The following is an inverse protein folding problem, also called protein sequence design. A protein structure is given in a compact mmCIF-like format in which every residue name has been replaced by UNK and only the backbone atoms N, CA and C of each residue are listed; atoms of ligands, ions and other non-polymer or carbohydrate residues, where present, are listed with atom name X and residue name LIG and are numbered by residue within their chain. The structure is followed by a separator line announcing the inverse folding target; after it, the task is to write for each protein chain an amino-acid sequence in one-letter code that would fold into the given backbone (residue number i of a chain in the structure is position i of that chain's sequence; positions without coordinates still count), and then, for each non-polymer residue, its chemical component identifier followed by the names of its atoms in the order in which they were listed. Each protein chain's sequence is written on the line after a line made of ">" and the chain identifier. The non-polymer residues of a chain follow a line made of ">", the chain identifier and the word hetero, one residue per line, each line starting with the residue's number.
data_IF_380551741259
#
_entry.id   IF_380551741259
#
_cell.length_a   1.000
_cell.length_b   1.000
_cell.length_c   1.000
_cell.angle_alpha   90.00
_cell.angle_beta   90.00
_cell.angle_gamma   90.00
#
_symmetry.space_group_name_H-M   'P 1'
#
loop_
_entity.id
_entity.type
_entity.pdbx_description
1 polymer ?
#
# COMPACT_ATOMS: atom_id res chain seq x y z
N UNK A 1 -47.68 44.52 30.92
CA UNK A 1 -46.27 44.40 31.68
C UNK A 1 -45.21 43.12 30.76
N UNK A 2 -44.71 44.43 30.34
CA UNK A 2 -43.79 43.76 29.13
C UNK A 2 -42.24 43.56 30.11
N UNK A 3 -41.85 42.35 30.36
CA UNK A 3 -40.24 42.38 30.82
C UNK A 3 -39.41 41.99 29.86
N UNK A 4 -38.77 43.46 29.64
CA UNK A 4 -37.61 43.60 28.96
C UNK A 4 -36.34 42.07 29.44
N UNK A 5 -35.89 41.35 28.28
CA UNK A 5 -34.64 40.69 28.84
C UNK A 5 -33.39 41.20 28.02
N UNK A 6 -32.06 41.80 28.80
CA UNK A 6 -31.09 42.37 28.28
C UNK A 6 -30.27 41.53 26.88
N UNK A 7 -29.93 42.36 25.66
CA UNK A 7 -29.48 41.87 24.60
C UNK A 7 -28.18 42.11 24.93
N UNK A 8 -27.07 41.71 25.69
CA UNK A 8 -25.72 42.07 25.86
C UNK A 8 -24.84 41.10 26.32
N UNK A 9 -24.62 40.02 25.83
CA UNK A 9 -23.34 39.02 25.40
C UNK A 9 -23.47 38.27 23.92
N UNK A 10 -23.36 39.60 23.07
CA UNK A 10 -22.68 38.78 21.84
C UNK A 10 -21.89 39.50 21.60
N UNK A 11 -20.43 39.04 21.73
CA UNK A 11 -19.02 40.07 21.40
C UNK A 11 -17.83 39.09 21.95
N UNK A 12 -17.92 38.11 21.11
CA UNK A 12 -16.86 36.98 20.73
C UNK A 12 -17.15 36.31 20.06
N UNK A 13 -17.26 37.09 18.78
CA UNK A 13 -17.03 35.53 17.15
C UNK A 13 -15.50 36.06 16.63
N UNK A 14 -14.24 35.33 17.39
CA UNK A 14 -12.89 34.69 16.80
C UNK A 14 -13.94 33.94 15.58
N UNK A 15 -14.26 33.96 14.35
CA UNK A 15 -14.44 33.04 13.59
C UNK A 15 -13.22 32.22 13.76
N UNK A 16 -13.24 30.46 13.93
CA UNK A 16 -11.95 30.10 13.64
C UNK A 16 -11.37 30.19 12.55
N UNK A 17 -10.30 30.44 12.57
CA UNK A 17 -9.47 31.12 11.23
C UNK A 17 -9.54 30.24 10.48
N UNK A 18 -9.79 30.17 8.85
CA UNK A 18 -10.60 29.19 7.74
C UNK A 18 -9.94 28.38 7.59
N UNK A 19 -10.39 27.00 7.97
CA UNK A 19 -9.48 25.84 7.43
C UNK A 19 -8.70 26.10 6.11
N UNK A 20 -9.06 26.75 5.06
CA UNK A 20 -7.50 27.33 4.10
C UNK A 20 -6.56 27.87 4.69
N UNK A 21 -6.53 28.60 5.84
CA UNK A 21 -5.47 29.21 6.45
C UNK A 21 -4.61 28.43 6.98
N UNK A 22 -4.72 27.25 7.52
CA UNK A 22 -4.29 26.27 8.22
C UNK A 22 -3.57 25.33 7.02
N UNK A 23 -4.00 25.08 6.07
CA UNK A 23 -3.60 23.62 5.29
C UNK A 23 -2.66 24.05 4.08
N UNK A 24 -2.43 25.95 3.35
CA UNK A 24 -1.77 26.88 3.49
C UNK A 24 0.06 25.59 3.60
N UNK A 25 0.16 25.69 4.75
CA UNK A 25 1.98 24.77 5.15
C UNK A 25 1.06 23.49 4.82
N UNK A 26 0.71 22.94 4.85
CA UNK A 26 0.77 21.66 4.90
C UNK A 26 1.27 21.42 3.18
N UNK A 27 0.35 21.90 2.14
CA UNK A 27 -0.09 21.86 1.12
C UNK A 27 1.80 22.49 0.08
N UNK A 28 2.38 23.58 0.92
CA UNK A 28 3.29 23.76 0.39
C UNK A 28 4.47 22.95 0.65
N UNK A 29 4.77 22.60 1.92
CA UNK A 29 5.73 21.61 2.26
C UNK A 29 5.16 19.77 1.09
N UNK A 30 4.22 19.31 1.46
CA UNK A 30 3.52 18.77 0.46
C UNK A 30 4.25 18.98 -1.32
N UNK A 31 3.99 20.19 -2.12
CA UNK A 31 4.54 20.37 -3.38
C UNK A 31 5.77 20.25 -3.14
N UNK A 32 6.08 20.65 -2.10
CA UNK A 32 8.30 20.49 -1.98
C UNK A 32 8.51 19.00 -2.08
N UNK A 33 7.77 18.25 -1.78
CA UNK A 33 8.35 17.00 -1.10
C UNK A 33 8.03 16.06 -2.33
N UNK A 34 6.94 15.97 -3.14
CA UNK A 34 6.73 15.59 -3.90
C UNK A 34 7.58 15.92 -5.37
N UNK A 35 7.58 17.67 -5.36
CA UNK A 35 9.12 18.04 -6.48
C UNK A 35 10.31 17.21 -6.24
N UNK A 36 10.75 17.10 -4.51
CA UNK A 36 11.69 16.23 -4.78
C UNK A 36 12.07 15.01 -5.12
N UNK A 37 10.95 14.16 -4.52
CA UNK A 37 10.57 12.76 -4.80
C UNK A 37 10.65 12.29 -6.36
N UNK A 38 9.50 12.98 -6.40
CA UNK A 38 9.31 12.58 -8.60
C UNK A 38 10.07 13.54 -9.35
N UNK A 39 10.87 13.63 -9.50
CA UNK A 39 11.28 14.46 -10.14
C UNK A 39 11.41 14.09 -11.66
N UNK A 40 10.95 13.06 -12.02
CA UNK A 40 10.92 12.86 -13.30
C UNK A 40 9.23 13.09 -13.72
N UNK A 41 8.57 13.39 -13.00
CA UNK A 41 7.34 14.26 -13.02
C UNK A 41 7.20 15.81 -13.47
N UNK A 42 6.82 16.48 -14.51
CA UNK A 42 6.65 17.63 -14.72
C UNK A 42 5.76 18.46 -14.03
N UNK A 43 6.35 19.77 -13.56
CA UNK A 43 6.15 20.25 -12.30
C UNK A 43 4.43 20.22 -12.29
N UNK A 44 3.67 20.83 -13.61
CA UNK A 44 2.14 21.11 -13.41
C UNK A 44 1.56 19.33 -12.85
N UNK A 45 2.17 18.35 -13.31
CA UNK A 45 1.46 16.75 -12.54
C UNK A 45 1.80 16.71 -11.28
N UNK A 46 3.57 17.57 -10.92
CA UNK A 46 3.73 17.35 -9.08
C UNK A 46 2.57 18.63 -8.05
N UNK A 47 1.99 19.38 -8.70
CA UNK A 47 1.46 20.23 -8.14
C UNK A 47 0.01 19.87 -8.17
N UNK A 48 -0.17 18.98 -8.91
CA UNK A 48 -1.70 18.57 -9.05
C UNK A 48 -1.79 17.30 -7.94
N UNK A 49 -0.48 16.40 -7.94
CA UNK A 49 -0.81 15.09 -7.24
C UNK A 49 -0.46 15.63 -5.61
N UNK A 50 0.34 16.62 -5.33
CA UNK A 50 0.33 17.14 -4.25
C UNK A 50 -1.16 18.35 -3.95
N UNK A 51 -1.69 18.83 -4.87
CA UNK A 51 -3.23 18.91 -4.76
C UNK A 51 -4.51 18.06 -4.03
N UNK A 52 -4.26 17.22 -5.16
CA UNK A 52 -4.86 15.70 -5.14
C UNK A 52 -4.71 15.13 -3.75
N UNK A 53 -3.93 14.51 -3.05
CA UNK A 53 -3.71 14.48 -2.29
C UNK A 53 -4.20 14.80 -1.07
N UNK A 54 -3.79 15.82 -0.34
CA UNK A 54 -4.68 16.86 0.24
C UNK A 54 -5.96 16.60 0.29
N UNK A 55 -6.74 16.82 -1.30
CA UNK A 55 -7.84 16.66 -1.14
C UNK A 55 -8.79 15.06 -0.50
N UNK A 56 -7.95 14.45 -0.99
CA UNK A 56 -8.03 12.79 -0.95
C UNK A 56 -8.10 12.74 1.10
N UNK A 57 -7.24 13.30 1.42
CA UNK A 57 -6.90 13.24 3.02
C UNK A 57 -8.24 13.74 3.61
N UNK A 58 -8.80 15.07 3.22
CA UNK A 58 -9.83 15.63 3.26
C UNK A 58 -11.23 15.04 3.48
N UNK A 59 -11.36 14.20 2.56
CA UNK A 59 -12.63 13.10 1.91
C UNK A 59 -12.28 12.09 2.95
N UNK A 60 -11.56 11.43 2.81
CA UNK A 60 -11.37 10.31 3.24
C UNK A 60 -11.65 10.70 5.32
N UNK A 61 -10.83 11.76 5.83
CA UNK A 61 -12.04 12.20 7.15
C UNK A 61 -13.09 12.12 6.77
N UNK A 62 -14.02 12.85 6.29
CA UNK A 62 -15.10 12.87 5.72
C UNK A 62 -15.71 11.78 6.14
N UNK A 63 -15.55 10.47 4.79
CA UNK A 63 -16.21 9.15 5.04
C UNK A 63 -16.18 8.68 5.93
N UNK A 64 -14.68 8.70 6.63
CA UNK A 64 -14.47 8.01 8.21
C UNK A 64 -15.89 8.38 9.26
N UNK A 65 -16.06 9.63 9.00
CA UNK A 65 -17.00 10.14 10.28
C UNK A 65 -18.46 9.88 9.82
N UNK A 66 -18.78 9.03 8.20
CA UNK A 66 -20.30 9.07 8.22
C UNK A 66 -20.77 10.40 7.31
N UNK A 67 -19.71 11.48 7.38
CA UNK A 67 -20.01 13.17 6.32
C UNK A 67 -20.18 12.94 4.71
N UNK A 68 -19.79 11.49 4.72
CA UNK A 68 -19.46 11.77 3.03
C UNK A 68 -19.07 10.59 2.52
N UNK A 69 -19.24 10.55 1.27
CA UNK A 69 -19.10 9.12 0.15
C UNK A 69 -17.75 9.62 -0.72
N UNK A 70 -16.57 8.87 -0.92
CA UNK A 70 -15.57 8.79 -2.18
C UNK A 70 -16.58 9.18 -3.55
N UNK A 71 -16.13 10.33 -3.79
CA UNK A 71 -16.93 10.67 -5.36
C UNK A 71 -15.90 11.91 -5.85
N UNK A 72 -15.57 11.60 -7.19
CA UNK A 72 -15.48 13.07 -8.00
C UNK A 72 -16.16 14.29 -7.54
N UNK A 73 -17.39 14.38 -7.52
CA UNK A 73 -17.72 15.48 -7.07
C UNK A 73 -16.96 15.87 -5.29
N UNK A 74 -16.95 15.21 -4.69
CA UNK A 74 -16.74 15.33 -3.14
C UNK A 74 -15.03 16.13 -3.22
N UNK A 75 -14.36 15.33 -4.16
CA UNK A 75 -12.81 15.22 -4.12
C UNK A 75 -12.82 16.63 -5.00
N UNK A 76 -13.64 17.28 -5.91
CA UNK A 76 -12.96 18.49 -6.83
C UNK A 76 -13.58 19.45 -5.98
N UNK A 77 -14.87 19.31 -4.84
CA UNK A 77 -15.40 20.65 -3.62
C UNK A 77 -14.09 20.73 -2.74
N UNK A 78 -13.53 19.85 -2.40
CA UNK A 78 -12.66 20.03 -1.47
C UNK A 78 -10.96 20.42 -1.72
N UNK A 79 -11.14 20.56 -3.36
CA UNK A 79 -9.55 21.15 -3.54
C UNK A 79 -8.98 22.20 -2.95
N UNK A 80 -7.78 22.52 -2.87
CA UNK A 80 -7.44 23.53 -2.22
C UNK A 80 -6.64 24.42 -2.67
N UNK A 81 -7.04 25.00 -3.82
CA UNK A 81 -7.13 25.77 -4.95
C UNK A 81 -7.80 26.67 -5.04
N UNK A 82 -7.66 27.99 -5.46
CA UNK A 82 -8.44 28.95 -5.92
C UNK A 82 -9.22 28.41 -7.08
N UNK A 83 -10.12 29.15 -6.65
CA UNK A 83 -11.37 29.51 -8.55
C UNK A 83 -12.74 28.85 -7.91
N UNK A 84 -13.81 28.87 -9.12
CA UNK A 84 -15.18 28.39 -9.01
C UNK A 84 -15.04 26.65 -8.73
N UNK A 85 -15.75 26.05 -8.44
CA UNK A 85 -16.24 24.91 -8.33
C UNK A 85 -16.17 24.10 -9.99
N UNK A 86 -16.46 24.63 -10.92
CA UNK A 86 -16.44 24.25 -12.68
C UNK A 86 -14.61 24.19 -12.68
N UNK A 87 -14.40 25.35 -12.40
CA UNK A 87 -12.88 25.24 -12.29
C UNK A 87 -12.34 24.29 -11.75
N UNK A 88 -12.03 23.79 -10.63
CA UNK A 88 -11.75 22.69 -9.46
C UNK A 88 -12.30 21.38 -10.17
N UNK A 89 -13.26 21.27 -10.92
CA UNK A 89 -13.80 20.04 -11.80
C UNK A 89 -13.00 20.26 -12.94
N UNK A 90 -12.83 21.10 -13.50
CA UNK A 90 -12.12 21.23 -14.94
C UNK A 90 -10.57 20.43 -14.61
N UNK A 91 -10.05 20.80 -13.55
CA UNK A 91 -8.83 21.22 -13.13
C UNK A 91 -8.80 18.99 -12.89
N UNK A 92 -9.63 18.77 -12.01
CA UNK A 92 -9.66 16.93 -11.50
C UNK A 92 -9.46 16.17 -12.89
N UNK A 93 -10.58 17.02 -13.92
CA UNK A 93 -10.72 15.83 -15.53
C UNK A 93 -9.19 16.29 -16.13
N UNK A 94 -8.83 16.77 -16.13
CA UNK A 94 -7.26 17.20 -16.67
C UNK A 94 -6.46 16.51 -16.15
N UNK A 95 -6.18 16.32 -14.87
CA UNK A 95 -5.53 15.64 -14.27
C UNK A 95 -5.65 14.32 -14.48
N UNK A 96 -6.69 13.78 -14.80
CA UNK A 96 -7.31 12.10 -15.07
C UNK A 96 -6.91 11.79 -16.56
N UNK A 97 -6.80 13.31 -17.25
CA UNK A 97 -6.62 12.53 -18.44
C UNK A 97 -5.32 12.84 -19.05
N UNK A 98 -4.64 13.14 -18.29
CA UNK A 98 -2.93 13.82 -18.37
C UNK A 98 -1.82 12.55 -18.65
N UNK A 99 -1.60 11.75 -19.99
CA UNK A 99 -0.75 10.51 -19.78
C UNK A 99 0.74 10.91 -19.14
N UNK A 100 1.08 12.05 -18.94
CA UNK A 100 2.28 12.52 -18.23
C UNK A 100 2.47 12.43 -16.79
N UNK A 101 1.42 11.52 -16.36
CA UNK A 101 1.23 10.95 -15.06
C UNK A 101 1.39 9.20 -15.38
N UNK A 102 2.32 8.96 -15.51
CA UNK A 102 2.72 7.73 -15.52
C UNK A 102 3.24 6.76 -14.20
N UNK A 103 2.81 5.42 -14.12
CA UNK A 103 2.65 4.87 -12.82
C UNK A 103 3.94 4.42 -12.93
N UNK A 104 4.95 4.44 -13.67
CA UNK A 104 6.24 3.53 -13.34
C UNK A 104 7.01 5.54 -12.82
N UNK A 105 7.06 6.30 -13.20
CA UNK A 105 7.58 7.82 -12.22
C UNK A 105 7.31 7.96 -11.55
N UNK A 106 5.87 7.12 -10.92
CA UNK A 106 5.35 7.31 -9.39
C UNK A 106 5.71 6.76 -8.76
N UNK A 107 5.83 5.32 -9.12
CA UNK A 107 6.97 4.03 -8.54
C UNK A 107 8.13 4.52 -7.84
N UNK A 108 9.04 5.27 -8.98
CA UNK A 108 10.10 5.81 -8.73
C UNK A 108 10.00 6.83 -7.31
N UNK A 109 9.03 7.84 -7.83
CA UNK A 109 8.62 8.74 -6.78
C UNK A 109 8.37 7.87 -5.19
N UNK A 110 7.46 7.02 -4.77
CA UNK A 110 7.45 6.34 -3.43
C UNK A 110 8.63 5.39 -3.54
N UNK A 111 9.04 4.62 -4.15
CA UNK A 111 10.37 4.27 -3.77
C UNK A 111 11.64 5.16 -2.72
N UNK A 112 11.88 6.58 -3.92
CA UNK A 112 12.65 7.27 -2.86
C UNK A 112 11.72 8.15 -1.66
N UNK A 113 10.77 8.05 -1.64
CA UNK A 113 10.08 8.29 -0.53
C UNK A 113 10.00 7.56 0.72
N UNK A 114 10.07 6.03 0.47
CA UNK A 114 9.66 4.94 1.38
C UNK A 114 11.29 4.99 1.92
N UNK A 115 12.18 4.57 1.05
CA UNK A 115 13.56 4.10 0.83
C UNK A 115 14.43 4.89 1.50
N UNK A 116 14.38 6.04 1.33
CA UNK A 116 15.17 7.34 1.03
C UNK A 116 16.85 6.70 0.26
N UNK A 117 17.97 7.33 1.11
CA UNK A 117 19.08 7.37 0.83
C UNK A 117 19.91 6.01 1.24
N UNK A 118 19.14 5.79 2.86
CA UNK A 118 19.39 4.63 3.43
C UNK A 118 18.96 3.41 3.45
N UNK A 119 17.94 2.95 2.34
CA UNK A 119 17.37 2.00 2.44
C UNK A 119 18.47 0.73 1.89
N UNK A 120 18.91 -0.72 2.50
CA UNK A 120 19.47 -1.53 2.21
C UNK A 120 19.20 -3.01 2.89
N UNK A 121 19.30 -3.77 2.38
CA UNK A 121 19.37 -5.13 2.60
C UNK A 121 18.16 -6.04 1.55
N UNK A 122 17.57 -7.33 2.47
CA UNK A 122 16.32 -7.53 2.02
C UNK A 122 14.68 -7.34 2.81
N UNK A 123 14.33 -6.85 1.44
CA UNK A 123 12.97 -5.77 2.07
C UNK A 123 11.79 -7.30 1.28
N UNK A 124 10.56 -6.93 1.85
CA UNK A 124 9.62 -8.15 1.41
C UNK A 124 8.68 -6.78 0.91
N UNK A 125 8.35 -7.00 -0.56
CA UNK A 125 7.09 -6.46 -1.34
C UNK A 125 6.22 -7.35 -1.42
N UNK A 126 5.27 -7.22 -0.89
CA UNK A 126 4.05 -7.88 -0.95
C UNK A 126 3.51 -7.59 -2.30
N UNK A 127 3.15 -8.30 -3.11
CA UNK A 127 2.17 -7.77 -4.36
C UNK A 127 0.34 -8.77 -5.28
N UNK A 128 -0.21 -7.52 -5.02
CA UNK A 128 -1.39 -8.80 -5.31
C UNK A 128 -2.37 -7.75 -6.16
N UNK A 129 -3.28 -8.66 -6.26
CA UNK A 129 -4.16 -8.10 -7.76
C UNK A 129 -5.61 -7.59 -7.01
N UNK A 130 -6.22 -6.55 -7.25
CA UNK A 130 -7.74 -6.63 -6.69
C UNK A 130 -8.51 -5.70 -8.04
N UNK A 131 -9.80 -5.52 -7.83
CA UNK A 131 -11.00 -5.15 -8.59
C UNK A 131 -11.24 -3.68 -8.05
N UNK A 132 -11.53 -2.89 -9.04
CA UNK A 132 -11.66 -1.05 -9.08
C UNK A 132 -12.89 -0.73 -10.11
N UNK A 133 -13.85 -1.35 -9.65
CA UNK A 133 -14.81 -1.42 -10.90
C UNK A 133 -14.92 -2.64 -11.94
N UNK A 134 -14.85 -1.81 -13.40
CA UNK A 134 -14.20 -2.79 -14.15
C UNK A 134 -12.97 -2.88 -14.50
N UNK A 135 -12.15 -1.95 -13.67
CA UNK A 135 -10.46 -2.09 -13.81
C UNK A 135 -10.10 -3.05 -12.67
N UNK A 136 -8.83 -3.58 -13.29
CA UNK A 136 -8.13 -4.27 -12.44
C UNK A 136 -6.95 -3.59 -12.09
N UNK A 137 -6.57 -3.65 -10.64
CA UNK A 137 -5.12 -2.89 -9.74
C UNK A 137 -3.74 -3.53 -9.53
N UNK A 138 -2.72 -4.27 -9.91
CA UNK A 138 -1.93 -4.32 -9.70
C UNK A 138 -1.14 -3.78 -8.94
N UNK A 139 -1.24 -4.10 -7.62
CA UNK A 139 -0.48 -3.71 -6.29
C UNK A 139 0.64 -4.07 -5.89
N UNK A 140 1.57 -2.84 -5.21
CA UNK A 140 2.79 -3.59 -4.78
C UNK A 140 3.16 -2.48 -3.41
N UNK A 141 3.18 -3.33 -2.37
CA UNK A 141 3.67 -2.48 -1.28
C UNK A 141 4.33 -3.00 -0.02
N UNK A 142 5.00 -2.14 0.38
CA UNK A 142 5.88 -2.90 2.01
C UNK A 142 5.16 -2.90 3.12
N UNK A 143 5.54 -4.29 3.64
CA UNK A 143 4.82 -4.61 5.32
C UNK A 143 4.96 -2.99 6.15
N UNK A 144 3.54 -3.00 6.88
CA UNK A 144 3.51 -1.93 7.20
C UNK A 144 2.52 -1.83 8.65
N UNK A 145 2.64 -1.91 9.92
CA UNK A 145 1.77 -1.80 10.95
C UNK A 145 0.54 -2.53 10.33
N UNK A 146 0.36 -3.60 9.77
CA UNK A 146 -0.71 -4.53 9.86
C UNK A 146 -1.21 -4.21 8.26
N UNK A 147 -0.56 -3.08 7.59
CA UNK A 147 -0.53 -2.66 6.01
C UNK A 147 -0.10 -3.17 5.04
N UNK A 148 -0.20 -2.63 3.89
CA UNK A 148 0.95 -2.55 3.02
C UNK A 148 0.95 -1.23 3.08
N UNK A 149 2.19 -0.66 2.87
CA UNK A 149 2.46 0.69 2.44
C UNK A 149 2.60 0.59 0.85
N UNK A 150 1.98 1.68 0.49
CA UNK A 150 2.03 1.52 -1.15
C UNK A 150 3.39 1.70 -1.95
N UNK A 151 3.69 0.74 -2.84
CA UNK A 151 5.27 1.35 -3.55
C UNK A 151 4.68 1.55 -4.84
N UNK A 152 3.45 0.71 -5.87
CA UNK A 152 3.61 0.53 -6.72
C UNK A 152 1.72 0.38 -7.17
N UNK A 153 1.51 0.86 -8.12
CA UNK A 153 -0.13 0.33 -8.74
C UNK A 153 -0.24 0.67 -9.95
N UNK A 154 -0.39 -0.31 -10.91
CA UNK A 154 -0.88 -0.48 -12.41
C UNK A 154 -2.26 -0.96 -12.60
N UNK A 155 -2.73 -0.38 -13.77
CA UNK A 155 -4.18 -0.86 -13.72
C UNK A 155 -4.38 -0.99 -15.31
N UNK A 156 -5.62 -1.97 -15.72
CA UNK A 156 -5.48 -2.74 -16.96
C UNK A 156 -7.13 -2.85 -16.68
N UNK A 157 -7.87 -2.48 -17.81
CA UNK A 157 -9.18 -3.46 -18.12
C UNK A 157 -9.30 -4.76 -18.45
N UNK A 158 -10.06 -5.43 -17.63
CA UNK A 158 -10.22 -6.77 -17.72
C UNK A 158 -12.27 -7.45 -17.82
N UNK A 159 -12.17 -7.83 -18.68
CA UNK A 159 -11.36 -9.06 -20.22
C UNK A 159 -10.74 -8.02 -20.98
N UNK A 160 -9.71 -8.30 -21.33
CA UNK A 160 -8.68 -7.65 -22.73
C UNK A 160 -9.55 -7.31 -23.86
N UNK A 161 -10.16 -5.91 -23.69
CA UNK A 161 -10.83 -5.72 -25.22
C UNK A 161 -10.10 -5.85 -26.36
N UNK A 162 -8.84 -5.70 -26.81
CA UNK A 162 -7.93 -5.20 -27.97
C UNK A 162 -6.97 -6.79 -27.80
N UNK A 163 -6.97 -6.93 -29.21
CA UNK A 163 -6.07 -8.36 -29.30
C UNK A 163 -4.32 -7.73 -29.21
N UNK A 164 -4.02 -6.78 -29.78
CA UNK A 164 -2.91 -6.33 -29.29
C UNK A 164 -2.55 -5.62 -28.07
N UNK A 165 -3.55 -6.13 -27.56
CA UNK A 165 -2.90 -5.79 -25.71
C UNK A 165 -1.83 -6.77 -25.21
N UNK A 166 -1.16 -6.27 -24.29
CA UNK A 166 -0.52 -6.90 -23.25
C UNK A 166 -0.65 -8.11 -22.72
N UNK A 167 -0.52 -9.36 -22.47
CA UNK A 167 -0.57 -10.08 -21.80
C UNK A 167 -0.86 -10.05 -20.69
N UNK A 168 -1.52 -10.26 -19.13
CA UNK A 168 -1.92 -10.20 -17.95
C UNK A 168 0.03 -10.60 -17.63
N UNK A 169 0.47 -11.92 -18.08
CA UNK A 169 2.27 -12.23 -17.36
C UNK A 169 3.02 -11.25 -17.71
N UNK A 170 2.51 -10.49 -18.71
CA UNK A 170 3.55 -9.71 -19.62
C UNK A 170 3.61 -8.41 -19.12
N UNK A 171 2.13 -8.01 -18.60
CA UNK A 171 2.26 -6.83 -17.55
C UNK A 171 2.23 -6.81 -16.17
N UNK A 172 2.77 -7.81 -15.25
CA UNK A 172 3.08 -8.07 -14.27
C UNK A 172 4.76 -7.94 -14.40
N UNK A 173 5.21 -8.98 -15.32
CA UNK A 173 6.58 -9.01 -15.51
C UNK A 173 7.03 -7.04 -15.80
N UNK A 174 6.64 -6.77 -16.42
CA UNK A 174 6.76 -5.14 -16.76
C UNK A 174 6.80 -4.42 -14.53
N UNK A 175 5.27 -4.56 -14.54
CA UNK A 175 5.30 -4.71 -12.90
C UNK A 175 6.39 -4.34 -12.12
N UNK A 176 6.90 -5.73 -12.15
CA UNK A 176 8.04 -6.02 -11.29
C UNK A 176 9.80 -5.61 -11.69
N UNK A 177 9.79 -5.59 -12.46
CA UNK A 177 10.59 -4.64 -13.24
C UNK A 177 10.40 -3.61 -13.23
N UNK A 178 10.05 -2.75 -13.40
CA UNK A 178 9.61 -1.56 -13.00
C UNK A 178 9.52 -1.15 -11.56
N UNK A 179 9.41 -1.77 -10.73
CA UNK A 179 9.56 -1.89 -9.23
C UNK A 179 11.21 -2.61 -8.78
N UNK A 180 11.91 -3.01 -9.26
CA UNK A 180 13.30 -3.70 -9.14
C UNK A 180 13.88 -2.22 -9.71
N UNK A 181 14.03 -1.66 -10.81
CA UNK A 181 14.39 -0.57 -11.25
C UNK A 181 14.39 0.67 -10.60
N UNK A 182 12.65 0.77 -9.69
CA UNK A 182 12.51 1.71 -8.77
C UNK A 182 13.32 2.03 -7.18
N UNK A 183 13.52 0.67 -7.06
CA UNK A 183 14.78 0.96 -5.50
C UNK A 183 15.95 1.11 -5.93
N UNK A 184 16.68 1.83 -4.25
CA UNK A 184 17.79 1.80 -4.56
C UNK A 184 18.95 0.56 -4.42
N UNK A 185 20.03 0.55 -5.46
CA UNK A 185 20.48 -0.56 -5.53
C UNK A 185 21.14 -1.50 -4.45
N UNK A 186 21.30 -0.49 -3.15
CA UNK A 186 21.70 -1.45 -1.96
C UNK A 186 20.29 -2.08 -1.23
N UNK A 187 18.88 -2.08 -1.88
CA UNK A 187 17.23 -2.69 -1.31
C UNK A 187 17.18 -3.97 -2.49
N UNK A 188 17.43 -4.94 -2.06
CA UNK A 188 17.02 -6.25 -2.76
C UNK A 188 15.50 -6.78 -2.32
N UNK A 189 14.90 -6.58 -3.44
CA UNK A 189 13.48 -6.77 -3.25
C UNK A 189 13.33 -8.69 -3.09
N UNK A 190 12.36 -9.23 -1.72
CA UNK A 190 11.62 -10.24 -1.85
C UNK A 190 10.35 -10.22 -1.95
N UNK A 191 9.77 -10.46 -3.08
CA UNK A 191 8.28 -10.56 -4.05
C UNK A 191 7.76 -11.38 -3.12
N UNK A 192 6.50 -11.62 -2.70
CA UNK A 192 5.61 -11.99 -2.38
C UNK A 192 4.52 -11.89 -2.81
N UNK A 193 3.66 -13.23 -3.40
CA UNK A 193 2.54 -13.64 -3.78
C UNK A 193 1.71 -13.89 -3.49
N UNK A 194 0.59 -14.37 -3.45
CA UNK A 194 -0.60 -15.51 -3.10
C UNK A 194 -0.47 -16.59 -4.59
N UNK A 195 -1.33 -17.79 -4.66
CA UNK A 195 -1.38 -18.87 -5.13
C UNK A 195 -1.64 -18.43 -6.88
N UNK A 196 -2.17 -17.43 -7.09
CA UNK A 196 -2.83 -16.91 -8.29
C UNK A 196 -1.28 -16.55 -9.28
N UNK A 197 -0.34 -16.21 -8.81
CA UNK A 197 1.57 -16.17 -9.01
C UNK A 197 1.95 -17.53 -9.23
N UNK A 198 1.48 -18.39 -8.84
CA UNK A 198 2.02 -19.81 -9.14
C UNK A 198 2.01 -20.46 -10.31
N UNK A 199 2.65 -19.54 -11.16
CA UNK A 199 2.53 -20.02 -12.66
C UNK A 199 4.24 -20.18 -13.59
N UNK A 200 3.87 -21.13 -14.21
CA UNK A 200 6.16 -21.58 -14.93
C UNK A 200 6.34 -20.42 -15.48
N UNK A 201 5.76 -19.60 -16.16
CA UNK A 201 5.90 -18.57 -17.10
C UNK A 201 6.70 -17.14 -15.73
N UNK A 202 5.95 -17.11 -14.78
CA UNK A 202 6.45 -16.31 -13.85
C UNK A 202 7.77 -16.22 -12.98
N UNK A 203 7.03 -17.52 -12.92
CA UNK A 203 8.60 -17.97 -11.70
C UNK A 203 9.58 -18.69 -12.80
N UNK A 204 9.76 -18.77 -13.91
CA UNK A 204 10.84 -19.44 -14.84
C UNK A 204 11.79 -17.91 -15.67
N UNK A 205 10.48 -16.60 -15.43
CA UNK A 205 11.40 -15.54 -16.20
C UNK A 205 11.74 -14.63 -14.75
N UNK A 206 11.28 -15.09 -13.31
CA UNK A 206 11.86 -14.62 -12.02
C UNK A 206 13.45 -15.10 -11.57
N UNK A 207 13.21 -16.55 -12.09
CA UNK A 207 14.65 -17.62 -11.82
C UNK A 207 15.81 -16.67 -12.65
N UNK A 208 15.15 -16.71 -14.14
CA UNK A 208 16.11 -16.32 -15.04
C UNK A 208 16.72 -14.29 -14.70
N UNK A 209 16.13 -13.73 -14.09
CA UNK A 209 16.56 -12.53 -13.99
C UNK A 209 17.29 -12.42 -12.29
N UNK A 210 17.27 -13.73 -11.56
CA UNK A 210 17.99 -13.87 -10.16
C UNK A 210 16.78 -12.69 -9.47
N UNK A 211 15.62 -12.88 -9.43
CA UNK A 211 14.85 -12.52 -8.34
C UNK A 211 14.29 -13.41 -7.35
N UNK A 212 14.79 -13.06 -6.20
CA UNK A 212 14.15 -13.82 -4.96
C UNK A 212 12.48 -13.25 -4.88
N UNK A 213 12.02 -14.51 -4.65
CA UNK A 213 10.31 -14.43 -4.51
C UNK A 213 9.85 -15.71 -3.34
N UNK A 214 8.87 -15.28 -3.03
CA UNK A 214 8.44 -16.41 -2.17
C UNK A 214 6.40 -16.62 -2.74
N UNK A 215 6.23 -17.33 -3.33
CA UNK A 215 5.29 -17.55 -3.80
C UNK A 215 4.10 -18.94 -3.05
N UNK A 216 3.06 -18.82 -3.10
CA UNK A 216 1.86 -19.50 -2.49
C UNK A 216 1.69 -20.68 -3.90
N UNK A 217 2.11 -21.82 -3.51
CA UNK A 217 1.84 -22.94 -4.63
C UNK A 217 0.37 -23.69 -4.37
N UNK A 218 -0.12 -24.18 -5.64
CA UNK A 218 -1.42 -24.90 -5.45
C UNK A 218 -1.37 -26.04 -5.24
N UNK A 219 -1.79 -26.76 -4.43
CA UNK A 219 -2.09 -27.87 -3.82
C UNK A 219 -1.99 -28.93 -4.92
N UNK A 220 -2.81 -29.33 -5.73
CA UNK A 220 -2.90 -29.91 -6.81
C UNK A 220 -2.21 -30.12 -7.77
N UNK A 221 -0.94 -29.04 -7.92
CA UNK A 221 0.13 -29.14 -9.08
C UNK A 221 0.82 -30.03 -9.01
N UNK A 222 1.24 -31.04 -9.96
CA UNK A 222 1.90 -32.29 -10.32
C UNK A 222 3.46 -31.85 -10.14
N UNK A 223 4.31 -31.97 -9.47
CA UNK A 223 5.85 -31.80 -9.31
C UNK A 223 6.52 -32.56 -9.14
N UNK A 224 8.14 -33.04 -9.61
CA UNK A 224 8.95 -33.81 -10.08
C UNK A 224 9.75 -33.53 -8.07
N UNK A 225 10.19 -34.43 -7.75
CA UNK A 225 10.86 -34.51 -6.42
C UNK A 225 11.84 -36.04 -6.24
N UNK A 226 13.23 -35.79 -6.62
CA UNK A 226 13.99 -37.09 -6.79
C UNK A 226 13.38 -37.91 -7.55
N UNK A 227 13.24 -37.62 -8.80
CA UNK A 227 12.96 -39.04 -9.58
C UNK A 227 11.19 -39.30 -9.93
N UNK A 228 10.57 -39.06 -8.80
CA UNK A 228 9.42 -39.21 -8.36
C UNK A 228 8.38 -37.98 -8.68
N UNK A 229 7.17 -38.37 -9.77
CA UNK A 229 5.95 -37.06 -9.77
C UNK A 229 4.78 -37.54 -8.70
N UNK A 230 4.61 -36.31 -8.29
CA UNK A 230 3.52 -36.42 -7.26
C UNK A 230 2.84 -35.20 -7.17
N UNK A 231 1.91 -34.98 -6.59
CA UNK A 231 1.05 -33.83 -6.04
C UNK A 231 2.18 -32.90 -5.22
N UNK A 232 1.94 -31.55 -5.08
CA UNK A 232 2.38 -30.41 -4.30
C UNK A 232 2.00 -30.53 -2.77
N UNK A 233 0.56 -31.14 -2.28
CA UNK A 233 0.52 -31.04 -1.64
C UNK A 233 0.71 -32.73 -1.18
N UNK A 234 1.38 -33.77 -1.76
CA UNK A 234 2.19 -34.94 -1.40
C UNK A 234 3.32 -34.68 -0.63
N UNK A 235 3.76 -33.43 -0.98
CA UNK A 235 5.12 -33.63 0.06
C UNK A 235 5.04 -33.16 1.21
N UNK A 236 5.76 -34.34 2.66
CA UNK A 236 5.26 -34.29 3.87
C UNK A 236 5.52 -32.72 4.62
N UNK A 237 4.31 -32.54 5.36
CA UNK A 237 4.57 -31.45 5.92
C UNK A 237 4.35 -31.92 7.93
N UNK A 238 4.86 -31.09 8.61
CA UNK A 238 5.14 -31.12 10.02
C UNK A 238 4.57 -29.82 10.85
N UNK A 239 3.36 -30.56 12.04
CA UNK A 239 2.75 -29.01 12.36
C UNK A 239 3.80 -28.03 12.92
N UNK A 240 3.67 -27.03 12.54
CA UNK A 240 4.93 -25.94 14.07
C UNK A 240 6.18 -25.68 13.43
N UNK A 241 6.37 -26.47 12.24
CA UNK A 241 7.44 -27.08 11.71
C UNK A 241 7.59 -26.93 10.25
N UNK A 242 8.66 -26.18 9.56
CA UNK A 242 8.58 -26.03 8.14
C UNK A 242 9.78 -26.40 7.60
N UNK A 243 9.44 -27.53 6.78
CA UNK A 243 10.58 -28.40 5.72
C UNK A 243 10.74 -27.66 4.92
N UNK A 244 12.32 -27.76 3.80
CA UNK A 244 12.51 -27.35 2.61
C UNK A 244 12.59 -28.38 1.75
N UNK A 245 11.64 -28.69 0.64
CA UNK A 245 12.32 -29.59 -0.18
C UNK A 245 13.52 -29.14 -1.26
N UNK A 246 14.65 -29.08 -2.21
CA UNK A 246 15.15 -28.47 -2.63
C UNK A 246 15.02 -29.17 -4.26
N UNK A 247 15.67 -28.50 -4.93
CA UNK A 247 15.39 -28.41 -6.38
C UNK A 247 13.73 -28.96 -6.71
N UNK A 248 13.40 -28.88 -6.26
CA UNK A 248 11.49 -29.10 -6.82
C UNK A 248 11.36 -28.78 -8.39
N UNK A 249 10.99 -29.80 -9.41
CA UNK A 249 10.77 -29.47 -10.79
C UNK A 249 8.95 -29.10 -10.89
N UNK A 250 8.63 -27.75 -10.30
CA UNK A 250 6.73 -27.29 -10.59
C UNK A 250 6.97 -27.28 -11.76
N UNK A 251 4.82 -27.85 -11.53
CA UNK A 251 4.28 -28.13 -13.15
C UNK A 251 5.28 -29.14 -13.82
N UNK A 252 4.23 -30.45 -14.44
CA UNK A 252 5.09 -31.75 -14.81
C UNK A 252 5.69 -31.33 -16.46
N UNK A 253 4.64 -30.60 -16.46
CA UNK A 253 5.45 -29.98 -18.75
C UNK A 253 6.41 -29.04 -18.50
N UNK A 254 6.23 -28.17 -17.51
CA UNK A 254 7.20 -26.97 -17.73
C UNK A 254 8.07 -26.90 -16.85
N UNK A 255 8.47 -27.88 -15.72
CA UNK A 255 9.51 -28.55 -15.27
C UNK A 255 10.41 -27.21 -14.47
N UNK A 256 9.78 -26.10 -14.13
CA UNK A 256 10.41 -24.96 -13.18
C UNK A 256 11.53 -25.81 -11.92
N UNK A 257 12.69 -25.27 -11.78
CA UNK A 257 12.88 -25.58 -10.55
C UNK A 257 13.05 -24.47 -9.62
N UNK A 258 12.52 -25.25 -8.72
CA UNK A 258 12.04 -24.36 -7.25
C UNK A 258 12.63 -24.89 -6.40
N UNK A 259 13.01 -24.26 -4.85
CA UNK A 259 12.78 -25.05 -3.91
C UNK A 259 11.27 -25.19 -2.85
N UNK A 260 10.52 -25.70 -2.49
CA UNK A 260 9.32 -26.01 -2.20
C UNK A 260 9.85 -25.90 -0.25
N UNK A 261 9.03 -24.81 0.62
CA UNK A 261 9.18 -24.49 1.99
C UNK A 261 7.34 -25.03 2.35
N UNK A 262 7.57 -26.18 2.88
CA UNK A 262 6.00 -27.10 3.18
C UNK A 262 6.07 -26.36 4.79
N UNK A 263 5.39 -25.89 5.25
CA UNK A 263 4.65 -25.40 6.87
C UNK A 263 3.40 -25.09 6.99
N UNK A 264 3.34 -26.15 8.05
CA UNK A 264 1.47 -26.27 8.69
C UNK A 264 1.37 -25.32 9.55
N UNK A 265 0.45 -24.74 9.92
CA UNK A 265 0.11 -24.23 11.47
C UNK A 265 -1.33 -24.48 11.56
N UNK A 266 -1.95 -25.31 12.60
CA UNK A 266 -2.99 -25.70 13.26
C UNK A 266 -4.10 -24.82 12.90
N UNK A 267 -3.68 -23.64 12.94
CA UNK A 267 -5.03 -22.89 13.21
C UNK A 267 -5.51 -22.18 11.71
N UNK A 268 -4.47 -23.07 10.74
CA UNK A 268 -4.63 -22.53 8.99
C UNK A 268 -5.62 -24.10 8.72
N UNK A 269 -6.45 -23.94 7.80
CA UNK A 269 -7.26 -24.90 7.59
C UNK A 269 -6.46 -26.04 6.25
N UNK A 270 -5.31 -25.06 5.72
CA UNK A 270 -4.59 -26.03 4.61
C UNK A 270 -3.27 -25.34 4.76
N UNK A 271 -1.98 -26.34 4.63
CA UNK A 271 -0.47 -26.26 4.89
C UNK A 271 -0.10 -24.96 3.76
N UNK A 272 0.69 -24.37 3.62
CA UNK A 272 1.64 -23.65 2.70
C UNK A 272 2.93 -24.15 2.04
N UNK A 273 2.31 -24.54 0.65
CA UNK A 273 3.91 -24.72 0.24
C UNK A 273 4.18 -23.68 -0.44
N UNK A 274 5.35 -23.08 -0.40
CA UNK A 274 5.41 -21.87 -0.55
C UNK A 274 7.06 -21.99 -1.65
N UNK A 275 6.57 -21.47 -2.85
CA UNK A 275 7.86 -22.04 -3.58
C UNK A 275 8.97 -20.55 -3.84
N UNK A 276 9.83 -20.91 -3.62
CA UNK A 276 11.00 -19.76 -3.49
C UNK A 276 12.10 -20.27 -4.70
N UNK A 277 12.75 -19.32 -5.03
CA UNK A 277 13.78 -19.75 -6.30
C UNK A 277 14.92 -20.86 -5.77
N UNK A 278 15.55 -21.51 -6.55
CA UNK A 278 16.24 -22.49 -5.94
C UNK A 278 17.53 -21.94 -5.84
N UNK A 279 18.45 -23.02 -4.91
CA UNK A 279 19.66 -22.44 -3.72
C UNK A 279 19.57 -21.27 -3.24
N UNK A 280 18.44 -20.83 -3.10
CA UNK A 280 18.38 -19.15 -2.02
C UNK A 280 18.50 -19.54 -0.82
N UNK A 281 18.67 -20.75 -0.24
CA UNK A 281 18.75 -21.16 1.29
C UNK A 281 19.10 -20.33 2.14
N UNK A 282 20.61 -19.63 1.73
CA UNK A 282 21.31 -18.75 2.01
C UNK A 282 20.87 -17.43 2.46
N UNK A 283 20.07 -16.87 1.65
CA UNK A 283 19.21 -15.36 1.66
C UNK A 283 18.12 -15.89 2.21
N UNK A 284 17.46 -16.67 2.16
CA UNK A 284 15.77 -17.21 2.60
C UNK A 284 15.89 -18.34 3.42
N UNK A 285 16.31 -18.74 4.44
CA UNK A 285 16.53 -19.84 5.46
C UNK A 285 14.93 -19.88 5.68
N UNK A 286 14.90 -20.90 5.87
CA UNK A 286 13.31 -21.55 6.20
C UNK A 286 12.47 -21.03 6.96
N UNK A 287 12.78 -20.18 8.24
CA UNK A 287 11.95 -19.78 9.05
C UNK A 287 11.72 -17.72 8.40
N UNK A 288 12.56 -17.21 7.97
CA UNK A 288 12.50 -16.37 7.39
C UNK A 288 11.36 -15.90 5.88
N UNK A 289 11.50 -17.67 5.13
CA UNK A 289 10.49 -17.52 4.23
C UNK A 289 9.22 -17.49 4.90
N UNK A 290 9.07 -18.39 6.29
CA UNK A 290 7.36 -18.68 6.76
C UNK A 290 6.95 -17.06 7.71
N UNK A 291 8.33 -16.52 7.99
CA UNK A 291 7.59 -14.94 8.31
C UNK A 291 7.75 -14.11 7.69
N UNK A 292 8.34 -13.75 6.20
CA UNK A 292 7.77 -13.66 5.67
C UNK A 292 6.51 -13.25 4.76
N UNK A 293 6.28 -14.77 4.21
CA UNK A 293 5.24 -15.12 3.88
C UNK A 293 3.57 -14.86 4.19
N UNK A 294 3.63 -14.77 6.10
CA UNK A 294 2.60 -14.01 6.88
C UNK A 294 2.39 -13.06 7.08
N UNK A 295 3.77 -12.23 6.01
CA UNK A 295 3.24 -10.53 6.30
C UNK A 295 2.67 -9.83 4.98
N UNK A 296 2.07 -11.10 4.18
CA UNK A 296 1.33 -11.21 2.59
C UNK A 296 -0.01 -11.09 3.06
N UNK A 297 -0.88 -11.30 4.04
CA UNK A 297 -2.24 -11.07 4.54
C UNK A 297 -2.18 -8.95 4.91
N UNK A 298 -1.33 -8.38 4.87
CA UNK A 298 -1.24 -7.24 4.75
C UNK A 298 -1.61 -6.22 3.87
N UNK A 299 -1.76 -7.02 2.82
CA UNK A 299 -1.73 -6.44 1.61
C UNK A 299 -3.37 -6.63 1.54
N UNK A 300 -3.70 -7.71 1.86
CA UNK A 300 -5.93 -7.66 1.95
C UNK A 300 -5.80 -7.09 2.50
N UNK A 301 -5.39 -6.55 4.02
CA UNK A 301 -6.26 -5.75 4.67
C UNK A 301 -6.00 -4.14 3.99
N UNK A 302 -4.67 -3.94 3.44
CA UNK A 302 -5.07 -2.55 2.76
C UNK A 302 -6.23 -2.67 1.75
N UNK A 303 -6.80 -3.83 0.95
CA UNK A 303 -7.99 -3.89 -0.23
C UNK A 303 -8.58 -3.70 0.68
N UNK A 304 -8.90 -4.36 2.18
CA UNK A 304 -10.16 -4.17 2.58
C UNK A 304 -10.36 -2.63 3.22
N UNK A 305 -9.24 -2.47 3.75
CA UNK A 305 -9.35 -0.71 3.76
C UNK A 305 -9.94 0.09 2.37
N UNK A 306 -9.57 -0.23 1.44
CA UNK A 306 -9.25 0.46 0.10
C UNK A 306 -10.92 0.48 -0.22
N UNK A 307 -11.86 -0.78 -0.41
CA UNK A 307 -12.93 -1.11 -0.89
C UNK A 307 -13.86 -0.96 0.26
N UNK A 308 -13.69 -1.33 1.37
CA UNK A 308 -14.85 -1.10 2.44
C UNK A 308 -14.47 0.05 3.02
N UNK A 309 -12.87 0.66 3.73
CA UNK A 309 -13.29 1.93 4.69
C UNK A 309 -13.11 3.15 4.05
N UNK A 310 -12.77 2.81 2.80
CA UNK A 310 -12.35 4.56 2.25
C UNK A 310 -13.48 4.37 0.94
N UNK A 311 -14.15 3.44 0.71
CA UNK A 311 -15.03 3.69 -0.30
C UNK A 311 -14.83 3.46 -1.51
N UNK A 312 -13.90 2.57 -2.19
CA UNK A 312 -13.42 2.69 -3.64
C UNK A 312 -14.53 1.83 -4.78
N UNK A 313 -15.06 1.57 -3.74
CA UNK A 313 -16.05 0.32 -4.50
C UNK A 313 -17.27 1.68 -5.10
N UNK A 314 -17.74 2.64 -4.18
CA UNK A 314 -18.73 3.46 -4.24
C UNK A 314 -17.75 4.64 -5.72
N UNK A 315 -16.85 4.38 -5.41
CA UNK A 315 -16.46 5.24 -6.93
C UNK A 315 -16.36 4.75 -8.03
N UNK A 316 -17.13 5.68 -9.00
CA UNK A 316 -17.56 5.87 -10.40
C UNK A 316 -16.74 6.90 -10.78
N UNK A 317 -16.28 6.58 -12.16
CA UNK A 317 -16.06 7.47 -13.29
C UNK A 317 -16.92 7.24 -14.41
N UNK A 318 -17.31 8.83 -14.90
CA UNK A 318 -18.14 8.90 -15.52
C UNK A 318 -17.29 8.01 -17.20
N UNK A 319 -16.21 8.14 -17.52
CA UNK A 319 -15.33 7.91 -18.15
C UNK A 319 -14.77 6.38 -17.44
N UNK A 320 -15.25 5.43 -17.23
CA UNK A 320 -14.29 4.27 -16.98
C UNK A 320 -13.00 3.38 -17.47
N UNK A 321 -12.06 3.98 -17.94
CA UNK A 321 -10.80 3.57 -18.45
C UNK A 321 -9.83 3.32 -17.47
N UNK A 322 -9.09 2.35 -17.53
CA UNK A 322 -8.18 1.94 -16.33
C UNK A 322 -6.91 3.09 -15.99
N UNK A 323 -6.49 3.46 -17.78
CA UNK A 323 -5.44 4.96 -17.36
C UNK A 323 -6.18 5.80 -16.18
N UNK A 324 -7.61 6.28 -16.66
CA UNK A 324 -7.98 7.31 -15.23
C UNK A 324 -8.13 7.09 -13.81
N UNK A 325 -8.61 5.83 -13.77
CA UNK A 325 -8.92 5.14 -12.32
C UNK A 325 -7.29 4.97 -12.03
N UNK A 326 -6.38 4.21 -12.66
CA UNK A 326 -4.76 4.49 -12.41
C UNK A 326 -4.58 5.77 -12.15
N UNK A 327 -4.30 6.68 -12.77
CA UNK A 327 -3.76 7.96 -11.98
C UNK A 327 -4.95 8.86 -10.95
N UNK A 328 -5.94 8.56 -10.97
CA UNK A 328 -6.49 8.54 -9.43
C UNK A 328 -6.14 7.80 -8.04
N UNK A 329 -5.89 6.43 -8.61
CA UNK A 329 -5.82 5.22 -7.23
C UNK A 329 -3.71 5.61 -7.07
N UNK A 330 -3.27 6.51 -7.92
CA UNK A 330 -2.06 7.13 -7.80
C UNK A 330 -2.08 8.53 -6.39
N UNK A 331 -2.77 9.54 -6.56
CA UNK A 331 -3.17 10.32 -5.88
C UNK A 331 -3.25 9.74 -4.68
N UNK A 332 -4.52 8.31 -5.01
CA UNK A 332 -5.44 7.69 -3.09
C UNK A 332 -3.89 7.47 -2.48
N UNK A 333 -2.95 6.56 -3.34
CA UNK A 333 -1.99 5.66 -2.45
C UNK A 333 -1.03 6.99 -1.41
N UNK A 334 -0.82 7.98 -2.26
CA UNK A 334 -0.09 9.10 -1.83
C UNK A 334 -0.96 9.27 -0.35
N UNK A 335 -2.12 9.92 -0.07
CA UNK A 335 -3.14 10.00 0.82
C UNK A 335 -3.03 8.55 1.60
N UNK A 336 -3.37 7.58 1.21
CA UNK A 336 -3.04 6.33 2.19
C UNK A 336 -1.97 6.55 3.23
N UNK A 337 -0.77 6.74 2.31
CA UNK A 337 0.67 6.30 3.02
C UNK A 337 0.49 7.82 4.25
N UNK A 338 0.11 8.25 3.90
CA UNK A 338 0.28 10.03 4.71
C UNK A 338 -0.89 9.67 6.20
N UNK A 339 -1.59 9.05 5.82
CA UNK A 339 -2.82 7.90 6.92
C UNK A 339 -2.10 6.99 7.64
N UNK A 340 -1.45 6.17 7.13
CA UNK A 340 -0.87 5.09 7.28
C UNK A 340 0.55 6.11 8.13
N UNK A 341 1.03 6.74 8.60
CA UNK A 341 2.11 7.40 9.12
C UNK A 341 1.88 7.96 9.86
N UNK A 342 0.66 8.79 10.24
CA UNK A 342 -0.18 9.89 10.79
C UNK A 342 -0.80 8.67 11.93
N UNK A 343 -1.42 7.63 12.00
CA UNK A 343 -1.62 6.48 12.78
C UNK A 343 -0.75 5.96 13.38
N UNK A 344 0.63 5.65 12.94
CA UNK A 344 1.52 5.43 13.94
C UNK A 344 2.38 6.53 14.65
N UNK A 345 1.81 7.81 14.91
CA UNK A 345 2.69 8.88 15.29
C UNK A 345 2.46 9.22 17.16
N UNK A 346 3.24 9.55 17.64
CA UNK A 346 2.85 9.78 18.74
C UNK A 346 1.40 10.20 19.39
N UNK A 347 0.90 11.24 18.11
CA UNK A 347 0.27 12.11 18.47
C UNK A 347 -1.01 11.33 18.53
N UNK A 348 -1.07 10.10 16.95
CA UNK A 348 -2.24 8.98 17.08
C UNK A 348 -2.33 7.87 18.36
N UNK A 349 -1.04 8.02 18.95
CA UNK A 349 -1.14 7.12 20.32
C UNK A 349 -1.71 7.81 21.12
N UNK A 350 -1.71 8.95 21.96
CA UNK A 350 -2.53 9.48 22.51
C UNK A 350 -3.98 10.00 22.31
N UNK A 351 -4.40 9.98 20.60
CA UNK A 351 -5.61 9.77 20.64
C UNK A 351 -6.06 8.35 20.40
N UNK A 352 -5.36 7.28 19.95
CA UNK A 352 -5.28 6.03 20.49
C UNK A 352 -6.79 5.72 22.19
N UNK A 353 -6.00 5.90 22.87
CA UNK A 353 -6.37 6.42 24.24
C UNK A 353 -7.56 6.49 24.79
N UNK A 354 -7.99 7.92 23.72
CA UNK A 354 -9.25 8.40 23.75
C UNK A 354 -10.57 8.12 23.05
N UNK A 355 -10.00 7.02 21.83
CA UNK A 355 -10.89 6.94 21.26
C UNK A 355 -11.25 4.79 21.53
N UNK A 356 -10.54 4.24 22.39
CA UNK A 356 -10.40 3.08 22.42
C UNK A 356 -11.19 3.19 23.63
N UNK A 357 -12.14 1.71 23.41
CA UNK A 357 -13.31 1.60 24.81
C UNK A 357 -12.86 0.43 25.49
N UNK A 358 -12.32 0.78 26.36
CA UNK A 358 -11.84 -0.04 27.68
C UNK A 358 -12.68 -1.12 28.03
N UNK A 359 -12.14 -2.67 27.52
CA UNK A 359 -13.12 -3.67 27.51
C UNK A 359 -12.57 -4.34 28.83
N UNK A 360 -13.55 -5.33 29.73
CA UNK A 360 -12.65 -6.45 30.70
C UNK A 360 -12.50 -8.06 30.08
N UNK A 361 -13.31 -7.57 29.06
CA UNK A 361 -12.85 -8.82 28.17
C UNK A 361 -12.12 -8.37 26.63
N UNK A 362 -10.94 -8.29 26.02
CA UNK A 362 -10.41 -7.92 25.12
C UNK A 362 -10.67 -9.05 23.96
N UNK A 363 -11.32 -8.91 22.50
CA UNK A 363 -11.66 -9.60 21.81
C UNK A 363 -10.77 -10.45 20.97
N UNK A 364 -9.18 -9.49 21.16
CA UNK A 364 -8.29 -9.91 20.22
C UNK A 364 -6.73 -9.85 21.65
N UNK A 365 -7.22 -10.52 22.96
CA UNK A 365 -5.74 -10.23 23.69
C UNK A 365 -5.30 -9.23 24.09
N UNK A 366 -4.29 -8.77 24.53
CA UNK A 366 -3.64 -7.45 25.00
C UNK A 366 -3.20 -6.95 23.48
N UNK A 367 -3.48 -6.82 22.33
CA UNK A 367 -3.67 -6.65 21.10
C UNK A 367 -4.32 -5.63 20.85
N UNK A 368 -3.86 -4.64 20.25
CA UNK A 368 -4.65 -2.89 19.91
C UNK A 368 -5.84 -3.64 18.79
N UNK A 369 -7.01 -2.79 18.94
CA UNK A 369 -8.03 -3.04 18.61
C UNK A 369 -9.00 -2.11 17.84
N UNK A 370 -8.06 -0.76 17.77
CA UNK A 370 -8.08 -0.15 16.46
C UNK A 370 -6.79 -0.22 15.88
N UNK A 371 -7.12 -0.06 14.58
CA UNK A 371 -5.83 -0.25 13.51
C UNK A 371 -5.18 1.15 13.48
N UNK A 372 -4.57 1.40 12.75
CA UNK A 372 -3.69 2.89 12.63
C UNK A 372 -4.52 3.41 11.73
N UNK A 373 -4.80 3.10 10.48
CA UNK A 373 -5.76 3.68 9.41
C UNK A 373 -7.19 4.28 10.36
N UNK A 374 -8.00 3.65 11.09
CA UNK A 374 -8.76 3.82 11.45
C UNK A 374 -8.41 5.46 12.40
N UNK A 375 -7.74 5.08 13.40
CA UNK A 375 -7.30 6.26 14.47
C UNK A 375 -6.71 7.16 13.35
N UNK A 376 -5.91 7.00 12.53
CA UNK A 376 -5.47 8.98 11.40
C UNK A 376 -6.59 9.48 10.94
N UNK A 377 -7.68 8.36 10.53
CA UNK A 377 -9.20 9.03 9.40
C UNK A 377 -9.82 9.60 10.88
N UNK A 378 -9.90 9.12 12.11
CA UNK A 378 -10.63 9.25 13.38
C UNK A 378 -10.16 11.17 13.38
N UNK A 379 -8.54 11.01 13.46
CA UNK A 379 -7.75 12.10 13.78
C UNK A 379 -8.28 13.35 12.66
N UNK A 380 -8.29 12.66 12.03
CA UNK A 380 -8.35 13.87 10.58
C UNK A 380 -9.81 14.16 10.29
N UNK A 381 -11.03 13.81 10.97
CA UNK A 381 -12.21 14.15 10.96
C UNK A 381 -12.50 14.93 13.26
N UNK A 382 -11.89 14.44 13.55
CA UNK A 382 -12.53 14.58 15.16
C UNK A 382 -12.27 15.81 15.29
N UNK A 383 -12.66 17.11 15.69
CA UNK A 383 -12.72 18.47 16.07
C UNK A 383 -11.46 18.22 16.84
N UNK A 384 -11.42 17.94 18.27
CA UNK A 384 -10.54 17.72 19.25
C UNK A 384 -8.91 17.03 18.52
N UNK A 385 -8.68 16.44 17.62
CA UNK A 385 -7.50 16.01 16.56
C UNK A 385 -7.22 16.40 15.88
N UNK A 386 -8.08 16.82 15.08
CA UNK A 386 -7.68 17.55 13.59
C UNK A 386 -6.53 18.50 13.52
N UNK A 387 -6.04 19.41 14.45
CA UNK A 387 -5.43 20.32 14.55
C UNK A 387 -3.80 19.64 14.73
N UNK A 388 -4.38 18.72 15.52
CA UNK A 388 -2.44 17.76 16.31
C UNK A 388 -2.36 17.00 14.51
N UNK A 389 -3.29 16.57 14.02
CA UNK A 389 -3.39 15.92 12.68
C UNK A 389 -2.59 16.88 12.03
N UNK A 390 -3.49 17.89 11.65
CA UNK A 390 -2.75 18.32 10.41
C UNK A 390 -0.72 18.79 10.85
N UNK A 391 -0.92 20.06 12.18
CA UNK A 391 0.89 20.01 12.81
C UNK A 391 1.55 18.50 12.71
N UNK A 392 0.96 16.99 12.76
CA UNK A 392 1.55 15.81 12.40
C UNK A 392 2.12 15.78 11.31
N UNK A 393 0.98 15.86 10.38
CA UNK A 393 1.32 15.93 8.68
C UNK A 393 2.19 16.62 8.30
N UNK A 394 2.14 18.03 8.63
CA UNK A 394 3.31 18.78 8.37
C UNK A 394 4.65 18.43 8.41
N UNK A 395 4.63 17.87 9.79
CA UNK A 395 6.31 17.43 10.35
C UNK A 395 6.34 16.43 9.41
N UNK A 396 5.82 15.34 9.14
CA UNK A 396 5.70 14.34 8.13
C UNK A 396 6.55 14.59 6.82
N UNK A 397 5.25 15.46 6.12
CA UNK A 397 6.01 15.88 4.93
C UNK A 397 7.15 16.72 4.79
N UNK A 398 7.28 17.74 6.25
CA UNK A 398 9.02 18.28 6.45
C UNK A 398 9.61 17.57 6.10
N UNK A 399 9.80 16.56 7.06
CA UNK A 399 10.54 15.16 7.23
C UNK A 399 11.50 14.56 5.55
N UNK A 400 10.43 14.35 5.66
CA UNK A 400 10.34 13.83 3.61
C UNK A 400 11.14 14.56 2.65
N UNK A 401 10.14 15.70 2.95
CA UNK A 401 10.71 17.06 1.78
C UNK A 401 12.18 17.12 2.01
N UNK A 402 13.15 17.46 3.38
CA UNK A 402 14.60 17.12 4.25
C UNK A 402 15.05 15.69 3.45
N UNK A 403 14.42 15.23 2.76
CA UNK A 403 15.20 14.18 2.19
C UNK A 403 15.34 12.07 2.72
N UNK A 404 14.82 12.77 4.10
CA UNK A 404 14.37 11.59 5.61
C UNK A 404 13.52 10.21 4.60
N UNK A 405 14.23 9.03 5.32
CA UNK A 405 12.74 8.19 4.77
C UNK A 405 11.48 7.97 5.14
N UNK A 406 10.56 7.76 4.96
CA UNK A 406 9.63 7.52 5.32
C UNK A 406 9.63 6.24 6.60
N UNK A 407 10.40 5.32 6.29
CA UNK A 407 11.12 3.85 7.29
C UNK A 407 11.65 4.58 8.00
N UNK A 408 11.83 4.82 9.24
CA UNK A 408 12.97 4.96 10.18
C UNK A 408 13.60 3.80 10.21
N UNK A 409 12.27 3.06 10.92
CA UNK A 409 13.63 1.36 10.49
C UNK A 409 12.93 0.52 9.71
N UNK A 410 13.22 -0.21 9.18
CA UNK A 410 12.94 -1.44 8.28
C UNK A 410 11.64 -1.87 9.26
N UNK A 411 10.81 -2.37 8.79
CA UNK A 411 10.17 -3.70 9.69
C UNK A 411 10.65 -4.18 10.25
N UNK A 412 10.74 -5.35 11.31
CA UNK A 412 11.84 -6.21 11.81
C UNK A 412 11.62 -7.21 10.85
N UNK A 413 12.44 -6.91 9.95
CA UNK A 413 13.38 -8.11 9.01
C UNK A 413 14.07 -8.89 10.32
N UNK A 414 13.67 -10.06 10.62
CA UNK A 414 14.66 -10.87 11.22
C UNK A 414 16.07 -10.57 10.48
N UNK A 415 16.74 -9.68 10.83
CA UNK A 415 18.52 -9.68 10.62
C UNK A 415 18.83 -10.97 10.79
N UNK A 416 18.59 -12.20 10.26
CA UNK A 416 19.82 -13.22 10.54
C UNK A 416 21.29 -12.22 10.74
N UNK A 417 21.79 -11.66 11.74
CA UNK A 417 23.50 -12.19 11.47
C UNK A 417 23.62 -13.27 11.55
N UNK A 418 24.20 -13.61 10.44
CA UNK A 418 24.96 -14.90 10.07
C UNK A 418 25.73 -14.71 11.37
N UNK A 419 25.60 -15.58 12.68
CA UNK A 419 26.55 -16.02 13.52
C UNK A 419 27.79 -16.46 12.60
N UNK A 420 29.03 -16.23 12.94
CA UNK A 420 30.40 -17.06 12.33
C UNK A 420 29.92 -18.21 12.90
N UNK A 421 29.64 -18.79 12.17
CA UNK A 421 29.91 -20.18 12.63
C UNK A 421 31.72 -20.31 13.53
N UNK A 422 32.01 -20.46 14.42
CA UNK A 422 33.38 -20.92 14.83
C UNK A 422 33.56 -22.66 14.46
#
# INVERSE_FOLDING_TARGET
>A
MRLGIATSLLSSNRRPASVEAQEGPLLALLDAAVSKAFSALCRPVQKNLAVLTVAFLRVLGAVRSGHGQLSLAALFRVLPTPGTPHAREKRLHRFLRNPRLDPRSVTDGLARLIFGSRGRGLWPILFDQTKAGATQALFAGVPFQGRALPLAVYTFQYPWQEKTARSQNQLEEVFLADIETALPTRVRPVFIGDRGYARAALLRQSNRQGRLYIIRGRAGTRVEYQGRSCKLAELPGEDRRAIRYPRVLYQARERVPVDVVVYHDPEFQEPWWLLVPSQSSALLPVRAVVALYRERMQVEQSFRDFKTHLGLRGLRLKVNIAERTGRLLLAFTMAYCLALLLGVSREAEKARQDLEIPRRRPRHGSCRTLSVLYVALAMLSHPRWRERAQVQLQFLVGWVAAGRSLLRRAPPMVVYRQSAAA
#
